data_IF_037605578189
#
_entry.id   IF_037605578189
#
_cell.length_a   1.000
_cell.length_b   1.000
_cell.length_c   1.000
_cell.angle_alpha   90.00
_cell.angle_beta   90.00
_cell.angle_gamma   90.00
#
_symmetry.space_group_name_H-M   'P 1'
#
loop_
_entity.id
_entity.type
_entity.pdbx_description
1 polymer ?
#
# COMPACT_ATOMS: atom_id res chain seq x y z
N UNK A 1 -20.62 -18.39 47.93
CA UNK A 1 -19.87 -18.41 46.49
C UNK A 1 -20.74 -18.91 45.22
N UNK A 2 -21.71 -18.15 44.64
CA UNK A 2 -22.54 -18.31 43.36
C UNK A 2 -21.88 -18.64 42.14
N UNK A 3 -21.79 -19.54 41.96
CA UNK A 3 -20.70 -20.14 40.44
C UNK A 3 -22.46 -19.49 39.39
N UNK A 4 -22.58 -18.62 39.09
CA UNK A 4 -23.33 -18.38 37.86
C UNK A 4 -22.64 -18.39 37.13
N UNK A 5 -22.87 -19.45 35.87
CA UNK A 5 -22.63 -19.09 34.28
C UNK A 5 -22.99 -18.14 33.77
N UNK A 6 -22.14 -17.72 32.94
CA UNK A 6 -21.91 -16.42 32.31
C UNK A 6 -22.47 -16.44 30.47
N UNK A 7 -23.46 -16.03 29.55
CA UNK A 7 -23.32 -15.96 28.53
C UNK A 7 -21.84 -14.94 28.18
N UNK A 8 -20.81 -15.11 27.52
CA UNK A 8 -19.74 -14.93 27.36
C UNK A 8 -19.74 -14.26 25.63
N UNK A 9 -20.01 -15.05 25.06
CA UNK A 9 -20.01 -14.87 23.75
C UNK A 9 -21.88 -14.58 23.01
N UNK A 10 -22.26 -13.50 22.40
CA UNK A 10 -23.26 -13.35 21.76
C UNK A 10 -23.29 -12.73 20.38
N UNK A 11 -23.80 -13.14 19.19
CA UNK A 11 -23.59 -12.47 18.05
C UNK A 11 -25.08 -12.80 17.46
N UNK A 12 -25.76 -11.93 16.78
CA UNK A 12 -26.68 -11.96 15.67
C UNK A 12 -26.29 -12.50 14.32
N UNK A 13 -27.19 -13.29 13.06
CA UNK A 13 -26.78 -13.36 12.58
C UNK A 13 -26.89 -11.92 11.13
N UNK A 14 -25.58 -12.44 10.66
CA UNK A 14 -25.92 -10.84 9.66
C UNK A 14 -26.83 -11.02 8.39
N UNK A 15 -27.56 -12.35 8.07
CA UNK A 15 -28.71 -12.32 6.92
C UNK A 15 -29.71 -12.46 7.27
N UNK A 16 -30.34 -12.99 9.28
CA UNK A 16 -31.46 -12.83 9.40
C UNK A 16 -31.73 -12.48 10.89
N UNK A 17 -32.99 -11.33 10.91
CA UNK A 17 -33.06 -10.59 12.20
C UNK A 17 -33.82 -12.12 13.25
N UNK A 18 -33.23 -11.68 13.98
CA UNK A 18 -33.89 -13.05 15.44
C UNK A 18 -33.49 -14.42 14.96
N UNK A 19 -32.27 -14.42 13.95
CA UNK A 19 -31.34 -15.18 14.32
C UNK A 19 -30.44 -14.98 15.26
N UNK A 20 -30.20 -15.16 16.49
CA UNK A 20 -29.32 -15.19 17.28
C UNK A 20 -28.52 -17.04 17.83
N UNK A 21 -26.93 -16.49 18.22
CA UNK A 21 -26.13 -17.47 18.90
C UNK A 21 -25.90 -17.08 19.92
N UNK A 22 -25.43 -17.83 21.53
CA UNK A 22 -24.90 -17.40 22.27
C UNK A 22 -24.23 -18.82 22.89
N UNK A 23 -23.03 -18.46 23.40
CA UNK A 23 -22.03 -19.26 24.16
C UNK A 23 -21.67 -19.17 25.20
N UNK A 24 -21.43 -19.89 26.50
CA UNK A 24 -21.56 -19.61 27.76
C UNK A 24 -20.17 -20.16 28.34
N UNK A 25 -19.31 -19.41 29.43
CA UNK A 25 -18.07 -20.09 29.94
C UNK A 25 -18.48 -21.08 30.58
N UNK A 26 -19.30 -22.11 30.67
CA UNK A 26 -19.28 -23.40 31.40
C UNK A 26 -19.46 -24.42 29.65
N UNK A 27 -19.55 -23.95 28.81
CA UNK A 27 -19.67 -24.58 27.14
C UNK A 27 -20.84 -25.12 26.81
N UNK A 28 -22.07 -24.06 27.57
CA UNK A 28 -23.55 -24.45 26.49
C UNK A 28 -23.09 -23.36 25.33
N UNK A 29 -24.00 -23.87 24.20
CA UNK A 29 -24.13 -23.29 23.22
C UNK A 29 -25.52 -23.54 22.93
N UNK A 30 -26.71 -21.90 22.55
CA UNK A 30 -27.85 -22.13 22.22
C UNK A 30 -27.62 -21.37 20.99
N UNK A 31 -29.03 -21.30 20.30
CA UNK A 31 -29.73 -20.93 19.17
C UNK A 31 -31.12 -19.93 19.15
N UNK A 32 -31.44 -19.12 18.57
CA UNK A 32 -32.56 -18.93 18.32
C UNK A 32 -33.06 -18.01 17.23
N UNK A 33 -34.16 -18.40 16.32
CA UNK A 33 -34.52 -17.91 15.59
C UNK A 33 -35.77 -17.07 15.19
N UNK A 34 -36.18 -16.57 16.51
CA UNK A 34 -37.38 -15.93 16.46
C UNK A 34 -37.47 -14.57 17.41
N UNK A 35 -36.16 -14.18 17.97
CA UNK A 35 -35.66 -12.91 18.64
C UNK A 35 -35.72 -13.51 19.74
N UNK A 36 -35.64 -14.47 20.55
CA UNK A 36 -34.91 -14.97 21.07
C UNK A 36 -36.28 -15.15 22.57
N UNK A 37 -37.30 -15.65 21.49
CA UNK A 37 -38.50 -16.04 22.29
C UNK A 37 -38.53 -17.65 22.81
N UNK A 38 -37.77 -18.36 21.57
CA UNK A 38 -37.71 -19.53 22.16
C UNK A 38 -35.88 -20.23 21.89
N UNK A 39 -35.37 -20.81 23.01
CA UNK A 39 -33.54 -21.12 22.39
C UNK A 39 -33.70 -22.33 22.65
N UNK A 40 -32.64 -23.12 21.76
CA UNK A 40 -31.90 -24.83 22.01
C UNK A 40 -30.74 -24.64 22.03
N UNK A 41 -30.51 -25.41 22.74
CA UNK A 41 -29.32 -26.12 22.87
C UNK A 41 -28.73 -26.89 22.15
N UNK A 42 -28.02 -26.83 21.27
CA UNK A 42 -27.00 -27.08 20.19
C UNK A 42 -25.54 -27.52 20.51
N UNK A 43 -25.53 -27.55 21.37
CA UNK A 43 -23.42 -27.76 22.27
C UNK A 43 -23.33 -29.54 21.40
N UNK A 44 -21.92 -28.82 20.59
CA UNK A 44 -21.82 -30.11 20.03
C UNK A 44 -21.28 -31.47 20.94
N UNK A 45 -22.03 -32.93 20.50
CA UNK A 45 -21.40 -33.98 21.40
C UNK A 45 -20.12 -34.60 21.19
N UNK A 46 -19.75 -34.27 22.43
CA UNK A 46 -18.64 -35.10 22.35
C UNK A 46 -17.50 -33.58 22.63
N UNK A 47 -18.15 -32.21 22.96
CA UNK A 47 -17.07 -31.21 22.81
C UNK A 47 -16.95 -31.37 24.65
N UNK A 48 -15.57 -31.06 25.34
CA UNK A 48 -15.39 -30.93 26.79
C UNK A 48 -16.13 -30.07 28.00
N UNK A 49 -16.71 -31.13 28.85
CA UNK A 49 -17.03 -30.14 29.74
C UNK A 49 -16.85 -28.87 30.08
N UNK A 50 -16.93 -27.83 30.53
CA UNK A 50 -16.29 -26.38 30.89
C UNK A 50 -15.44 -25.88 29.91
N UNK A 51 -15.68 -25.68 28.77
CA UNK A 51 -14.93 -25.04 28.01
C UNK A 51 -15.62 -23.90 27.78
N UNK A 52 -14.62 -22.64 27.92
CA UNK A 52 -15.35 -21.41 28.00
C UNK A 52 -15.42 -20.97 26.81
N UNK A 53 -16.73 -20.67 26.13
CA UNK A 53 -16.62 -19.93 24.85
C UNK A 53 -16.67 -18.96 24.54
N UNK A 54 -15.54 -18.50 24.24
CA UNK A 54 -14.67 -16.86 23.60
C UNK A 54 -15.20 -16.45 22.08
N UNK A 55 -15.64 -16.92 21.52
CA UNK A 55 -15.94 -16.68 20.36
C UNK A 55 -17.12 -17.05 19.48
N UNK A 56 -17.73 -16.36 19.07
CA UNK A 56 -18.95 -16.86 17.94
C UNK A 56 -18.99 -15.74 17.08
N UNK A 57 -19.47 -16.88 15.88
CA UNK A 57 -19.23 -16.15 14.01
C UNK A 57 -20.59 -17.03 13.54
N UNK A 58 -21.73 -16.12 13.20
CA UNK A 58 -22.55 -16.94 12.43
C UNK A 58 -22.23 -16.23 10.99
N UNK A 59 -22.27 -16.99 10.16
CA UNK A 59 -21.84 -17.01 8.12
C UNK A 59 -22.38 -15.82 7.78
N UNK A 60 -21.80 -15.07 7.24
CA UNK A 60 -22.52 -13.72 5.98
C UNK A 60 -22.81 -14.51 4.87
N UNK A 61 -22.61 -15.81 4.69
CA UNK A 61 -22.92 -16.60 3.23
C UNK A 61 -24.17 -17.51 3.82
N UNK A 62 -24.29 -17.71 4.78
CA UNK A 62 -25.45 -19.19 4.94
C UNK A 62 -25.92 -18.63 6.47
N UNK A 63 -27.02 -18.68 6.91
CA UNK A 63 -28.06 -17.97 7.84
C UNK A 63 -27.81 -19.44 8.94
N UNK A 64 -27.49 -20.97 8.13
CA UNK A 64 -27.46 -21.83 9.03
C UNK A 64 -25.75 -22.79 9.38
N UNK A 65 -25.28 -21.79 9.25
CA UNK A 65 -23.56 -21.70 9.31
C UNK A 65 -23.64 -20.96 10.18
N UNK A 66 -22.55 -21.52 11.43
CA UNK A 66 -22.02 -21.10 12.46
C UNK A 66 -20.22 -21.50 12.79
N UNK A 67 -19.66 -20.86 13.16
CA UNK A 67 -18.19 -20.86 13.56
C UNK A 67 -18.25 -20.53 15.40
N UNK A 68 -17.61 -21.74 16.24
CA UNK A 68 -17.13 -21.42 17.36
C UNK A 68 -16.09 -21.52 17.70
N UNK A 69 -15.41 -21.00 18.18
CA UNK A 69 -14.07 -21.00 19.20
C UNK A 69 -14.39 -21.15 20.52
N UNK A 70 -13.34 -22.10 21.11
CA UNK A 70 -13.62 -22.56 22.86
C UNK A 70 -12.59 -22.85 23.46
N UNK A 71 -12.17 -22.74 24.50
CA UNK A 71 -10.09 -22.70 25.14
C UNK A 71 -10.95 -23.50 26.52
N UNK A 72 -10.24 -23.93 27.21
CA UNK A 72 -10.03 -25.14 28.51
C UNK A 72 -8.52 -24.47 29.00
N UNK A 73 -7.54 -23.50 28.72
CA UNK A 73 -6.37 -22.96 29.37
C UNK A 73 -6.47 -22.95 30.54
N UNK A 74 -7.94 -22.80 31.56
CA UNK A 74 -7.90 -22.50 32.95
C UNK A 74 -7.31 -23.92 33.39
N UNK A 75 -8.15 -24.91 33.06
CA UNK A 75 -7.47 -26.09 33.46
C UNK A 75 -6.64 -27.00 33.01
N UNK A 76 -5.45 -26.24 32.29
CA UNK A 76 -4.09 -27.18 32.04
C UNK A 76 -4.09 -27.71 30.76
N UNK A 77 -5.43 -27.53 29.74
CA UNK A 77 -5.76 -28.34 28.50
C UNK A 77 -5.63 -27.05 27.82
N UNK A 78 -4.80 -26.96 26.75
CA UNK A 78 -3.89 -25.96 25.65
C UNK A 78 -4.71 -26.44 24.39
N UNK A 79 -5.45 -27.41 24.14
CA UNK A 79 -5.98 -28.12 23.18
C UNK A 79 -7.01 -26.92 22.06
N UNK A 80 -6.32 -26.80 20.68
CA UNK A 80 -7.53 -25.72 20.16
C UNK A 80 -8.74 -26.43 19.58
N UNK A 81 -9.61 -25.12 19.83
CA UNK A 81 -11.28 -26.04 19.64
C UNK A 81 -11.92 -24.71 18.98
N UNK A 82 -11.74 -25.23 17.77
CA UNK A 82 -12.59 -24.25 16.51
C UNK A 82 -13.43 -25.54 16.11
N UNK A 83 -15.51 -25.03 16.28
CA UNK A 83 -16.65 -25.73 15.58
C UNK A 83 -17.08 -25.07 14.33
N UNK A 84 -17.32 -26.26 13.69
CA UNK A 84 -18.00 -25.69 12.86
C UNK A 84 -20.07 -26.28 12.71
N UNK A 85 -21.08 -25.73 12.31
CA UNK A 85 -22.33 -26.16 11.86
C UNK A 85 -22.72 -25.50 10.54
N UNK A 86 -23.45 -26.13 10.02
CA UNK A 86 -24.08 -26.03 8.60
C UNK A 86 -25.22 -25.76 8.93
N UNK A 87 -26.18 -26.29 10.01
CA UNK A 87 -27.79 -26.93 10.31
C UNK A 87 -27.96 -26.49 11.77
N UNK A 88 -27.73 -25.48 12.06
CA UNK A 88 -28.34 -24.30 13.10
C UNK A 88 -27.87 -25.14 14.17
N UNK A 89 -26.34 -25.68 14.29
CA UNK A 89 -25.82 -26.36 15.27
C UNK A 89 -26.43 -27.78 15.93
N UNK A 90 -27.75 -28.71 14.58
CA UNK A 90 -28.08 -29.67 14.76
C UNK A 90 -26.63 -30.64 14.64
N UNK A 91 -25.90 -30.37 14.22
CA UNK A 91 -24.78 -31.10 14.08
C UNK A 91 -23.38 -30.39 13.73
N UNK A 92 -21.93 -30.53 14.20
CA UNK A 92 -20.89 -29.95 14.26
C UNK A 92 -19.97 -30.74 14.06
N UNK A 93 -18.89 -29.87 13.15
CA UNK A 93 -17.45 -30.80 13.12
C UNK A 93 -16.30 -29.76 13.46
N UNK A 94 -15.32 -30.50 14.53
CA UNK A 94 -14.05 -29.89 14.63
C UNK A 94 -12.88 -29.45 13.79
N UNK A 95 -12.68 -28.44 13.67
CA UNK A 95 -12.29 -27.35 12.45
C UNK A 95 -10.66 -27.19 12.79
N UNK A 96 -10.22 -28.14 13.39
CA UNK A 96 -8.71 -27.39 13.98
C UNK A 96 -7.15 -28.44 13.07
N UNK A 97 -7.64 -29.31 12.10
CA UNK A 97 -6.12 -29.82 11.52
C UNK A 97 -5.12 -28.90 10.87
N UNK A 98 -3.97 -28.61 11.02
CA UNK A 98 -3.03 -28.18 10.63
C UNK A 98 -2.76 -27.06 12.32
N UNK A 99 -3.34 -26.62 13.20
CA UNK A 99 -3.26 -26.05 14.19
C UNK A 99 -2.30 -27.21 15.24
N UNK A 100 -1.30 -26.17 15.68
CA UNK A 100 -0.54 -26.95 16.73
C UNK A 100 -0.64 -27.05 17.98
N UNK A 101 -0.79 -28.76 18.47
CA UNK A 101 -1.53 -28.91 19.38
C UNK A 101 -1.46 -28.48 20.71
N UNK A 102 -1.09 -27.10 21.09
CA UNK A 102 -0.94 -26.41 22.29
C UNK A 102 -0.94 -24.99 21.83
N UNK A 103 -1.67 -24.73 20.54
CA UNK A 103 -2.35 -23.50 20.25
C UNK A 103 -3.18 -23.20 20.06
N UNK A 104 -3.88 -23.31 21.24
CA UNK A 104 -5.39 -23.08 21.59
C UNK A 104 -6.03 -21.89 21.60
N UNK A 105 -7.04 -22.32 20.80
CA UNK A 105 -7.99 -20.93 19.70
C UNK A 105 -8.78 -19.95 21.18
N UNK A 106 -8.82 -18.56 20.27
CA UNK A 106 -9.53 -17.56 20.96
C UNK A 106 -10.24 -17.03 20.25
N UNK A 107 -10.05 -16.96 19.16
CA UNK A 107 -11.37 -16.27 18.30
C UNK A 107 -11.10 -16.45 17.01
N UNK A 108 -12.30 -16.83 16.02
CA UNK A 108 -12.15 -17.04 14.70
C UNK A 108 -13.23 -16.03 13.80
N UNK A 109 -12.90 -15.82 12.66
CA UNK A 109 -13.81 -14.69 11.55
C UNK A 109 -13.77 -15.32 10.37
N UNK A 110 -15.11 -15.37 9.87
CA UNK A 110 -15.18 -15.63 8.52
C UNK A 110 -14.93 -13.99 7.56
N UNK A 111 -13.93 -14.68 6.39
CA UNK A 111 -13.57 -13.34 5.54
C UNK A 111 -15.29 -13.00 4.74
N UNK A 112 -15.45 -11.78 4.98
CA UNK A 112 -16.82 -11.61 4.33
C UNK A 112 -16.86 -11.17 2.61
N UNK A 113 -15.42 -11.24 1.78
CA UNK A 113 -15.45 -11.55 0.67
C UNK A 113 -15.22 -12.79 -0.22
N UNK A 114 -14.71 -13.24 0.53
CA UNK A 114 -14.38 -14.85 -0.01
C UNK A 114 -14.76 -16.06 1.50
N UNK A 115 -15.73 -16.60 0.62
CA UNK A 115 -16.53 -18.28 0.93
C UNK A 115 -15.33 -18.95 1.79
N UNK A 116 -15.14 -19.58 3.00
CA UNK A 116 -14.69 -20.48 3.00
C UNK A 116 -13.07 -20.14 3.38
N UNK A 117 -13.05 -18.32 3.21
CA UNK A 117 -11.68 -18.09 4.29
C UNK A 117 -11.66 -17.57 5.32
N UNK A 118 -10.95 -18.17 6.12
CA UNK A 118 -11.15 -18.00 7.99
C UNK A 118 -9.58 -17.48 8.39
N UNK A 119 -9.83 -17.01 9.23
CA UNK A 119 -8.71 -16.07 10.23
C UNK A 119 -9.06 -16.70 11.60
N UNK A 120 -7.88 -17.34 12.07
CA UNK A 120 -7.88 -17.74 13.75
C UNK A 120 -7.13 -16.96 14.24
N UNK A 121 -7.22 -16.95 15.93
CA UNK A 121 -6.36 -15.98 16.53
C UNK A 121 -6.09 -17.14 17.58
N UNK A 122 -4.54 -17.80 18.03
CA UNK A 122 -4.40 -18.69 18.95
C UNK A 122 -4.02 -17.71 20.65
N UNK A 123 -3.21 -18.33 21.28
CA UNK A 123 -2.24 -17.71 22.63
C UNK A 123 -1.37 -17.44 22.07
N UNK A 124 -0.29 -18.17 20.64
CA UNK A 124 0.79 -18.10 20.12
C UNK A 124 0.72 -17.09 18.84
N UNK A 125 -0.20 -17.12 18.15
CA UNK A 125 -0.42 -15.97 17.21
C UNK A 125 -1.44 -16.93 16.22
N UNK A 126 -1.54 -16.51 14.86
CA UNK A 126 -2.94 -16.15 13.75
C UNK A 126 -2.24 -17.68 12.62
N UNK A 127 -3.47 -17.96 12.30
CA UNK A 127 -3.86 -18.90 11.39
C UNK A 127 -4.68 -18.96 10.34
N UNK A 128 -4.77 -18.89 9.05
CA UNK A 128 -5.75 -18.98 8.14
C UNK A 128 -6.29 -20.02 7.43
N UNK A 129 -7.38 -20.65 7.00
CA UNK A 129 -7.98 -21.74 6.09
C UNK A 129 -8.23 -20.98 5.16
N UNK A 130 -7.80 -21.60 4.01
CA UNK A 130 -8.99 -21.44 2.31
C UNK A 130 -9.61 -22.31 1.96
N UNK A 131 -10.15 -23.20 2.97
CA UNK A 131 -11.39 -24.35 2.72
C UNK A 131 -11.86 -24.69 3.62
N UNK A 132 -12.47 -23.65 4.79
CA UNK A 132 -13.67 -23.30 5.32
C UNK A 132 -13.46 -23.83 6.87
N UNK A 133 -11.95 -24.28 7.28
CA UNK A 133 -11.84 -24.57 8.32
C UNK A 133 -11.26 -26.07 8.36
N UNK A 134 -11.06 -26.43 6.98
CA UNK A 134 -10.55 -28.15 6.59
C UNK A 134 -9.51 -28.44 7.18
N UNK A 135 -8.56 -27.31 6.76
CA UNK A 135 -7.22 -27.15 6.95
C UNK A 135 -6.78 -25.65 7.64
N UNK A 136 -5.99 -25.93 8.34
CA UNK A 136 -5.24 -24.71 8.56
C UNK A 136 -3.58 -24.32 8.77
N UNK A 137 -2.71 -23.25 8.10
CA UNK A 137 -1.93 -22.86 7.66
C UNK A 137 -1.09 -21.90 8.89
N UNK A 138 -0.05 -21.77 9.26
CA UNK A 138 0.34 -20.10 9.98
C UNK A 138 0.17 -19.22 9.48
N UNK A 139 0.04 -17.58 9.90
CA UNK A 139 0.30 -17.01 9.34
C UNK A 139 0.35 -15.53 10.20
N UNK A 140 1.59 -15.93 10.51
CA UNK A 140 1.62 -15.00 11.06
C UNK A 140 3.12 -13.94 10.48
N UNK A 141 3.29 -13.76 9.01
CA UNK A 141 4.30 -12.27 8.79
C UNK A 141 5.09 -11.93 9.76
N UNK A 142 5.28 -10.64 10.37
CA UNK A 142 5.85 -10.06 10.81
C UNK A 142 5.28 -9.46 12.25
N UNK A 143 4.19 -10.28 12.66
CA UNK A 143 3.64 -10.22 13.95
C UNK A 143 4.69 -11.10 15.21
N UNK A 144 4.37 -10.65 16.13
CA UNK A 144 5.49 -10.93 17.26
C UNK A 144 4.23 -12.62 17.66
N UNK A 145 4.99 -13.49 18.62
CA UNK A 145 4.51 -14.61 19.14
C UNK A 145 3.90 -14.11 20.32
N UNK A 146 2.66 -13.77 19.81
CA UNK A 146 1.31 -13.15 21.04
C UNK A 146 -0.02 -13.73 21.10
N UNK A 147 -0.43 -14.05 22.18
CA UNK A 147 -1.86 -14.03 22.04
C UNK A 147 -2.93 -12.77 21.36
N UNK A 148 -3.58 -14.07 20.39
CA UNK A 148 -4.56 -13.17 19.88
C UNK A 148 -6.47 -13.01 20.53
N UNK A 149 -6.44 -11.96 21.48
CA UNK A 149 -7.50 -12.27 21.99
C UNK A 149 -8.80 -11.68 21.36
N UNK A 150 -8.63 -11.16 19.75
CA UNK A 150 -9.60 -10.49 19.44
C UNK A 150 -9.70 -10.67 17.46
N UNK A 151 -9.69 -10.42 16.72
CA UNK A 151 -9.70 -9.94 15.30
C UNK A 151 -11.06 -9.31 15.16
N UNK A 152 -11.36 -8.28 14.01
CA UNK A 152 -11.98 -8.23 13.02
C UNK A 152 -11.47 -7.64 11.61
N UNK A 153 -12.30 -7.54 10.57
CA UNK A 153 -12.29 -7.47 9.53
C UNK A 153 -13.11 -5.90 8.68
N UNK A 154 -12.56 -5.30 8.47
CA UNK A 154 -13.03 -3.77 7.89
C UNK A 154 -11.99 -3.70 6.76
N UNK A 155 -13.23 -3.12 5.89
CA UNK A 155 -12.27 -2.31 4.68
C UNK A 155 -11.03 -2.94 4.07
N UNK A 156 -11.51 -4.27 3.85
CA UNK A 156 -10.00 -5.21 3.30
C UNK A 156 -8.96 -5.27 4.18
N UNK A 157 -9.30 -4.92 5.38
CA UNK A 157 -7.68 -4.88 6.97
C UNK A 157 -8.51 -6.12 7.51
N UNK A 158 -7.64 -6.33 7.99
CA UNK A 158 -7.77 -7.26 9.43
C UNK A 158 -6.69 -6.52 10.48
N UNK A 159 -7.86 -6.74 11.55
CA UNK A 159 -7.51 -5.56 13.06
C UNK A 159 -7.46 -6.94 13.64
N UNK A 160 -6.33 -6.91 14.54
CA UNK A 160 -5.69 -7.89 15.43
C UNK A 160 -5.83 -7.41 16.73
N UNK A 161 -6.57 -7.67 17.66
CA UNK A 161 -6.38 -7.25 18.79
C UNK A 161 -5.25 -8.27 19.78
N UNK A 162 -4.31 -7.80 20.24
CA UNK A 162 -3.22 -8.84 21.07
C UNK A 162 -3.30 -8.20 22.50
N UNK A 163 -2.69 -9.40 23.24
CA UNK A 163 -2.80 -9.45 24.78
C UNK A 163 -1.28 -8.23 24.85
N UNK A 164 -1.13 -7.13 25.35
CA UNK A 164 0.52 -7.08 25.31
C UNK A 164 1.04 -5.67 24.64
N UNK A 165 0.49 -5.78 23.36
CA UNK A 165 1.20 -5.84 22.11
C UNK A 165 0.83 -4.66 21.15
N UNK A 166 -0.66 -3.84 21.90
CA UNK A 166 -1.28 -3.30 21.32
C UNK A 166 -2.41 -3.98 19.47
N UNK A 167 -2.92 -2.78 19.04
CA UNK A 167 -3.66 -3.16 17.91
C UNK A 167 -2.58 -3.81 16.36
N UNK A 168 -2.63 -4.48 15.86
CA UNK A 168 -2.07 -4.91 14.62
C UNK A 168 -3.36 -4.82 13.24
N UNK A 169 -2.46 -4.27 12.36
CA UNK A 169 -3.39 -4.41 11.48
C UNK A 169 -2.69 -4.81 10.00
N UNK A 170 -3.05 -5.78 9.20
CA UNK A 170 -2.66 -6.14 8.06
C UNK A 170 -3.65 -5.15 6.82
N UNK A 171 -2.81 -4.30 6.12
CA UNK A 171 -4.19 -3.42 5.43
C UNK A 171 -5.26 -3.26 4.44
N UNK A 172 -4.09 -4.52 3.65
CA UNK A 172 -4.66 -5.28 2.20
C UNK A 172 -4.81 -6.63 2.21
N UNK A 173 -6.09 -6.99 2.29
CA UNK A 173 -6.31 -8.50 2.33
C UNK A 173 -6.90 -8.41 0.64
N UNK A 174 -6.49 -7.65 -0.05
CA UNK A 174 -6.65 -7.90 -1.66
C UNK A 174 -6.02 -8.66 -2.56
N UNK A 175 -4.89 -8.83 -1.37
CA UNK A 175 -3.72 -9.71 -2.29
C UNK A 175 -4.39 -11.15 -1.88
N UNK A 176 -4.84 -11.35 -0.44
CA UNK A 176 -4.69 -12.73 0.01
C UNK A 176 -6.21 -13.28 -0.89
N UNK A 177 -6.84 -12.20 -1.26
CA UNK A 177 -7.94 -12.85 -1.84
C UNK A 177 -8.23 -12.93 -3.40
N UNK A 178 -7.01 -12.60 -3.87
CA UNK A 178 -6.87 -12.84 -5.73
C UNK A 178 -5.84 -14.27 -5.79
N UNK A 179 -4.79 -14.47 -4.28
CA UNK A 179 -4.42 -15.39 -3.89
C UNK A 179 -5.18 -16.64 -3.92
N UNK A 180 -6.80 -16.43 -3.31
CA UNK A 180 -7.19 -17.85 -3.12
C UNK A 180 -7.42 -17.71 -4.21
N UNK A 181 -7.95 -17.32 -5.35
CA UNK A 181 -8.82 -18.32 -6.97
C UNK A 181 -7.47 -18.02 -7.76
N UNK A 182 -5.74 -17.85 -7.12
CA UNK A 182 -4.76 -18.21 -8.22
C UNK A 182 -4.13 -19.66 -8.16
N UNK A 183 -4.32 -20.52 -9.07
CA UNK A 183 -4.05 -21.98 -9.54
C UNK A 183 -1.67 -21.19 -9.65
N UNK A 184 -1.59 -22.10 -8.83
CA UNK A 184 0.51 -21.40 -8.34
C UNK A 184 1.01 -21.70 -9.97
N UNK A 185 0.39 -21.64 -11.01
CA UNK A 185 1.30 -22.22 -12.24
C UNK A 185 1.97 -20.57 -13.25
N UNK A 186 1.51 -19.35 -12.71
CA UNK A 186 2.08 -18.67 -13.33
C UNK A 186 3.59 -17.78 -12.59
N UNK A 187 4.38 -17.45 -13.91
CA UNK A 187 5.85 -17.07 -13.74
C UNK A 187 5.75 -15.57 -13.21
N UNK A 188 4.89 -14.58 -13.61
CA UNK A 188 4.86 -13.61 -13.12
C UNK A 188 3.21 -13.14 -12.94
N UNK A 189 3.06 -12.53 -12.10
CA UNK A 189 2.03 -12.30 -11.52
C UNK A 189 2.06 -10.29 -10.77
N UNK A 190 1.12 -9.87 -11.65
CA UNK A 190 0.70 -9.11 -11.14
C UNK A 190 -0.91 -8.57 -10.75
N UNK A 191 -0.72 -8.41 -9.09
CA UNK A 191 -2.01 -8.32 -8.17
C UNK A 191 -2.58 -7.10 -8.32
N UNK A 192 -3.76 -7.18 -8.92
CA UNK A 192 -4.67 -6.09 -9.19
C UNK A 192 -4.68 -5.22 -7.50
N UNK A 193 -4.43 -3.60 -7.58
CA UNK A 193 -3.97 -2.54 -6.54
C UNK A 193 -5.02 -2.24 -6.18
N UNK A 194 -5.18 -1.98 -4.94
CA UNK A 194 -6.17 -1.21 -4.06
C UNK A 194 -6.53 -0.72 -4.27
N UNK A 195 -7.56 0.36 -4.36
CA UNK A 195 -7.95 2.06 -4.83
C UNK A 195 -7.11 2.51 -3.67
N UNK A 196 -6.89 3.65 -4.37
CA UNK A 196 -5.70 4.46 -3.48
C UNK A 196 -6.67 5.90 -3.22
N UNK A 197 -6.35 6.75 -2.50
CA UNK A 197 -7.03 8.16 -1.85
C UNK A 197 -5.78 8.85 -2.23
N UNK A 198 -6.29 10.01 -2.91
CA UNK A 198 -5.16 11.09 -3.17
C UNK A 198 -5.38 11.69 -1.84
N UNK A 199 -4.45 11.80 -0.95
CA UNK A 199 -4.14 12.36 0.03
C UNK A 199 -2.64 12.89 0.03
N UNK A 200 -2.69 14.34 0.64
CA UNK A 200 -1.52 15.24 1.37
C UNK A 200 -0.67 14.50 2.28
N UNK A 201 0.50 14.85 2.35
CA UNK A 201 1.38 14.07 3.17
C UNK A 201 2.35 12.69 2.97
N UNK A 202 3.12 12.42 3.81
CA UNK A 202 3.64 11.26 3.63
C UNK A 202 4.22 10.38 4.84
N UNK A 203 4.44 9.47 4.55
CA UNK A 203 4.94 8.34 6.14
C UNK A 203 6.35 8.55 6.36
N UNK A 204 6.33 9.40 7.82
CA UNK A 204 7.52 8.96 8.53
C UNK A 204 7.68 8.31 8.86
N UNK A 205 9.22 7.50 8.36
CA UNK A 205 9.53 6.05 9.01
C UNK A 205 9.93 6.28 10.55
N UNK A 206 9.87 4.97 11.13
CA UNK A 206 10.23 4.72 12.37
C UNK A 206 9.83 5.54 13.71
N UNK A 207 8.76 6.19 13.73
CA UNK A 207 8.39 6.62 15.20
C UNK A 207 8.28 5.38 16.12
N UNK A 208 9.01 5.16 17.40
CA UNK A 208 8.99 4.23 18.52
C UNK A 208 7.58 4.50 19.20
N UNK A 209 7.09 5.57 19.24
CA UNK A 209 6.13 5.80 19.90
C UNK A 209 4.41 5.85 19.76
N UNK A 210 4.64 5.66 17.59
CA UNK A 210 3.17 5.88 17.35
C UNK A 210 3.40 4.71 16.05
N UNK A 211 1.75 4.73 16.07
CA UNK A 211 1.60 3.58 14.38
C UNK A 211 2.64 4.39 13.21
N UNK A 212 2.65 3.75 12.21
CA UNK A 212 3.24 3.79 10.79
C UNK A 212 2.04 4.16 9.85
N UNK A 213 1.85 4.87 9.49
CA UNK A 213 0.98 5.65 8.57
C UNK A 213 1.08 5.09 7.22
N UNK A 214 -0.28 4.21 6.72
CA UNK A 214 -0.21 3.73 5.45
C UNK A 214 0.45 4.56 4.29
N UNK A 215 1.34 3.94 3.28
CA UNK A 215 1.96 5.08 2.33
C UNK A 215 0.82 6.09 1.64
N UNK A 216 1.39 6.49 1.16
CA UNK A 216 0.33 7.66 0.44
C UNK A 216 0.31 7.91 -1.34
N UNK A 217 0.06 6.72 -1.81
CA UNK A 217 0.43 6.41 -3.12
C UNK A 217 -0.41 4.94 -3.65
N UNK A 218 -0.69 4.73 -4.87
CA UNK A 218 -0.87 3.52 -5.55
C UNK A 218 0.05 2.33 -4.93
N UNK A 219 -0.17 1.51 -3.86
CA UNK A 219 0.71 0.30 -3.69
C UNK A 219 0.42 -0.54 -4.31
N UNK A 220 1.44 -1.27 -5.47
CA UNK A 220 1.62 -2.30 -6.35
C UNK A 220 2.36 -3.46 -5.97
N UNK A 221 1.38 -4.64 -5.63
CA UNK A 221 2.16 -6.24 -5.36
C UNK A 221 2.32 -6.90 -6.43
N UNK A 222 3.39 -7.16 -6.66
CA UNK A 222 3.29 -8.24 -7.65
C UNK A 222 4.72 -9.59 -7.02
N UNK A 223 4.74 -10.99 -7.80
CA UNK A 223 5.12 -12.06 -8.01
C UNK A 223 6.06 -12.15 -9.33
N UNK A 224 7.03 -12.33 -8.56
CA UNK A 224 7.87 -13.20 -9.53
C UNK A 224 9.18 -14.22 -9.36
N UNK A 225 8.64 -15.31 -10.02
CA UNK A 225 9.25 -16.43 -9.54
C UNK A 225 10.45 -16.89 -9.41
N UNK A 226 11.53 -16.06 -10.75
CA UNK A 226 12.70 -16.23 -10.89
C UNK A 226 13.10 -15.36 -11.48
N UNK A 227 14.12 -14.70 -10.06
CA UNK A 227 14.96 -13.07 -10.63
C UNK A 227 16.23 -13.21 -10.86
N UNK A 228 17.08 -12.75 -11.96
CA UNK A 228 18.80 -12.72 -11.91
C UNK A 228 19.16 -11.09 -12.40
N UNK A 229 19.50 -10.64 -11.03
CA UNK A 229 19.87 -9.30 -11.78
C UNK A 229 20.50 -8.29 -12.55
N UNK A 230 21.50 -9.48 -13.34
CA UNK A 230 22.29 -9.50 -14.07
C UNK A 230 21.75 -9.45 -15.30
N UNK A 231 20.85 -10.56 -15.55
CA UNK A 231 19.85 -10.68 -16.93
C UNK A 231 18.88 -10.30 -17.01
N UNK A 232 17.82 -9.92 -15.66
CA UNK A 232 16.67 -9.84 -15.76
C UNK A 232 16.97 -8.20 -15.97
N UNK A 233 15.46 -7.56 -16.91
CA UNK A 233 14.77 -6.31 -16.68
C UNK A 233 13.28 -6.48 -16.04
N UNK A 234 13.02 -5.95 -15.52
CA UNK A 234 11.98 -5.78 -14.56
C UNK A 234 11.51 -4.05 -15.17
N UNK A 235 10.22 -3.84 -15.01
CA UNK A 235 9.53 -2.34 -15.34
C UNK A 235 8.16 -2.30 -14.53
N UNK A 236 7.81 -0.96 -14.00
CA UNK A 236 6.47 -1.07 -13.74
C UNK A 236 5.83 0.30 -14.32
N UNK A 237 4.79 0.41 -15.64
CA UNK A 237 4.71 1.13 -16.03
C UNK A 237 3.29 1.88 -15.41
N UNK A 238 2.99 2.86 -15.51
CA UNK A 238 1.50 3.23 -15.06
C UNK A 238 1.14 4.06 -16.18
N UNK A 239 0.07 4.22 -16.70
CA UNK A 239 -0.75 5.02 -17.82
C UNK A 239 -2.08 5.69 -16.76
N UNK A 240 -2.27 6.60 -17.71
CA UNK A 240 -3.77 7.29 -17.43
C UNK A 240 -4.94 7.00 -18.37
N UNK A 241 -5.79 7.51 -17.66
CA UNK A 241 -7.12 7.38 -18.75
C UNK A 241 -7.04 6.85 -19.89
N UNK A 242 -6.31 7.63 -20.40
CA UNK A 242 -6.59 7.46 -21.66
C UNK A 242 -5.11 6.89 -22.73
N UNK A 243 -4.42 5.79 -21.74
CA UNK A 243 -3.71 4.97 -21.87
C UNK A 243 -2.06 5.60 -22.47
N UNK A 244 -1.87 6.98 -22.28
CA UNK A 244 -0.63 7.10 -22.24
C UNK A 244 0.26 7.28 -21.06
N UNK A 245 1.52 6.67 -20.95
CA UNK A 245 2.72 6.55 -20.16
C UNK A 245 2.65 7.79 -18.80
N UNK A 246 2.36 7.80 -18.04
CA UNK A 246 2.28 8.65 -16.83
C UNK A 246 4.01 8.25 -16.29
N UNK A 247 4.37 7.53 -15.94
CA UNK A 247 5.63 6.80 -15.61
C UNK A 247 5.93 5.53 -15.40
N UNK A 248 7.65 5.46 -16.20
CA UNK A 248 7.78 3.88 -16.05
C UNK A 248 9.19 4.32 -14.71
N UNK A 249 9.15 2.66 -13.44
CA UNK A 249 10.15 2.47 -12.85
C UNK A 249 10.94 1.04 -13.19
N UNK A 250 11.86 1.44 -13.60
CA UNK A 250 13.21 -0.10 -14.21
C UNK A 250 13.92 -0.51 -13.27
N UNK A 251 14.51 -1.41 -13.39
CA UNK A 251 15.80 -1.66 -12.73
C UNK A 251 17.04 -1.34 -13.24
N UNK A 252 17.06 -1.24 -15.01
CA UNK A 252 18.51 -0.84 -15.20
C UNK A 252 18.59 0.77 -14.79
N UNK A 253 17.45 1.25 -14.92
CA UNK A 253 17.44 3.29 -13.91
C UNK A 253 18.75 3.33 -12.91
N UNK A 254 19.69 4.31 -12.83
CA UNK A 254 20.78 3.95 -11.91
C UNK A 254 20.18 5.00 -10.40
N UNK A 255 19.31 5.84 -10.41
CA UNK A 255 18.64 6.95 -9.69
C UNK A 255 17.50 6.98 -9.44
N UNK A 256 17.00 7.83 -10.25
CA UNK A 256 15.96 8.54 -10.53
C UNK A 256 14.81 7.59 -10.81
N UNK A 257 13.35 7.28 -10.74
CA UNK A 257 12.80 5.99 -11.26
C UNK A 257 13.45 4.32 -11.05
N UNK A 258 14.39 4.05 -9.68
CA UNK A 258 14.92 2.66 -9.82
C UNK A 258 13.56 1.87 -9.54
N UNK A 259 13.80 0.70 -9.75
CA UNK A 259 12.72 -0.32 -9.27
C UNK A 259 13.93 -1.66 -8.82
N UNK A 260 13.29 -1.60 -7.46
CA UNK A 260 14.35 -2.56 -6.56
C UNK A 260 13.04 -3.61 -6.88
N UNK A 261 13.76 -4.92 -6.93
CA UNK A 261 13.00 -6.11 -7.38
C UNK A 261 13.94 -7.32 -6.62
N UNK A 262 13.51 -8.44 -6.07
CA UNK A 262 13.93 -9.56 -5.50
C UNK A 262 12.91 -10.78 -6.27
N UNK A 263 13.33 -12.04 -6.04
CA UNK A 263 12.91 -13.24 -6.11
C UNK A 263 11.73 -13.31 -5.36
N UNK A 264 10.79 -13.58 -5.92
CA UNK A 264 9.57 -14.21 -4.82
C UNK A 264 8.30 -12.63 -4.99
N UNK A 265 7.83 -12.35 -3.80
CA UNK A 265 6.54 -11.28 -3.81
C UNK A 265 8.15 -9.73 -3.45
N UNK A 266 7.20 -8.92 -4.18
CA UNK A 266 7.48 -7.43 -4.20
C UNK A 266 6.02 -6.57 -4.10
N UNK A 267 6.70 -4.99 -3.73
CA UNK A 267 5.95 -4.16 -3.51
C UNK A 267 6.23 -2.87 -3.75
N UNK A 268 5.78 -2.43 -4.59
CA UNK A 268 6.23 -0.72 -5.03
C UNK A 268 5.09 0.22 -4.91
N UNK A 269 5.64 1.47 -3.98
CA UNK A 269 4.80 2.66 -3.65
C UNK A 269 4.84 3.67 -5.29
N UNK A 270 3.68 3.87 -5.62
CA UNK A 270 3.81 5.05 -6.90
C UNK A 270 3.34 6.47 -5.98
N UNK A 271 3.91 7.59 -5.84
CA UNK A 271 3.22 8.39 -5.01
C UNK A 271 2.06 9.65 -6.02
N UNK A 272 1.99 8.52 -6.99
CA UNK A 272 1.25 9.26 -7.75
C UNK A 272 1.54 10.70 -8.98
N UNK A 273 2.55 10.86 -8.35
CA UNK A 273 3.40 11.88 -9.33
C UNK A 273 3.37 12.10 -10.66
N UNK A 274 3.53 12.62 -11.71
CA UNK A 274 3.45 12.29 -13.30
C UNK A 274 5.32 12.81 -13.33
N UNK A 275 5.49 12.82 -14.25
CA UNK A 275 7.53 13.14 -14.79
C UNK A 275 7.36 14.55 -14.64
N UNK A 276 8.28 15.30 -13.74
CA UNK A 276 8.63 16.47 -13.32
C UNK A 276 9.66 17.17 -14.17
N UNK A 277 10.04 18.01 -13.76
CA UNK A 277 11.10 18.63 -14.71
C UNK A 277 12.15 18.52 -14.54
N UNK A 278 13.67 18.57 -15.26
CA UNK A 278 14.66 17.79 -14.80
C UNK A 278 15.43 19.12 -14.35
N UNK A 279 16.19 18.52 -13.07
CA UNK A 279 17.18 19.50 -12.50
C UNK A 279 18.43 19.17 -12.57
N UNK A 280 18.93 20.28 -13.63
CA UNK A 280 20.61 20.60 -14.12
C UNK A 280 21.48 19.89 -12.66
N UNK A 281 22.26 19.91 -13.06
CA UNK A 281 23.86 19.48 -12.51
C UNK A 281 24.10 20.27 -11.90
N UNK A 282 24.23 20.55 -10.44
CA UNK A 282 24.88 21.94 -9.70
C UNK A 282 23.90 23.05 -9.56
N UNK A 283 22.94 22.75 -10.17
CA UNK A 283 21.59 23.73 -9.60
C UNK A 283 20.93 24.13 -8.39
N UNK A 284 20.91 24.87 -7.49
CA UNK A 284 20.61 25.03 -6.34
C UNK A 284 19.36 25.88 -6.51
N UNK A 285 18.16 25.37 -5.84
CA UNK A 285 16.33 26.16 -5.70
C UNK A 285 16.52 26.16 -4.42
N UNK A 286 15.69 27.36 -3.80
CA UNK A 286 15.02 27.45 -2.74
C UNK A 286 13.91 27.12 -2.48
N UNK A 287 13.39 26.12 -1.86
CA UNK A 287 12.02 25.96 -1.65
C UNK A 287 11.03 26.24 -3.12
N UNK A 288 11.38 25.05 -3.54
CA UNK A 288 10.77 25.16 -5.12
C UNK A 288 10.59 23.59 -5.16
N UNK A 289 9.55 23.30 -5.50
CA UNK A 289 9.47 21.84 -6.34
C UNK A 289 9.58 21.86 -7.62
N UNK A 290 10.25 20.79 -8.00
CA UNK A 290 10.41 20.26 -9.34
C UNK A 290 9.28 19.02 -10.02
N UNK A 291 8.84 18.66 -9.12
CA UNK A 291 7.91 17.23 -9.09
C UNK A 291 7.24 17.54 -10.07
N UNK A 292 6.55 16.67 -10.92
CA UNK A 292 5.21 16.45 -11.75
C UNK A 292 4.05 17.20 -11.01
N UNK A 293 3.20 17.14 -11.63
CA UNK A 293 1.70 17.41 -11.12
C UNK A 293 1.06 15.71 -10.19
N UNK A 294 0.37 16.06 -9.19
CA UNK A 294 0.14 14.78 -8.86
C UNK A 294 -1.43 14.50 -9.37
N UNK A 295 -1.59 12.94 -9.68
CA UNK A 295 -2.65 11.77 -10.61
C UNK A 295 -3.89 12.73 -9.81
N UNK A 296 -4.93 12.77 -10.56
CA UNK A 296 -6.41 13.62 -9.87
C UNK A 296 -7.19 12.05 -9.99
N UNK A 297 -8.40 11.92 -9.28
CA UNK A 297 -8.83 11.06 -9.26
C UNK A 297 -9.85 10.89 -10.36
N UNK A 298 -9.69 9.10 -10.37
CA UNK A 298 -10.07 8.60 -11.79
C UNK A 298 -9.46 7.35 -11.85
N UNK A 299 -9.35 6.32 -13.14
CA UNK A 299 -9.11 4.91 -13.46
C UNK A 299 -7.91 5.27 -13.92
N UNK A 300 -7.12 4.14 -13.95
CA UNK A 300 -5.75 4.31 -14.19
C UNK A 300 -5.53 2.56 -14.58
N UNK A 301 -4.05 2.06 -14.89
CA UNK A 301 -3.45 0.88 -15.19
C UNK A 301 -2.38 1.39 -15.00
N UNK A 302 -2.12 -0.33 -14.33
CA UNK A 302 -0.49 -0.36 -14.38
C UNK A 302 0.10 -1.86 -14.66
N UNK A 303 1.29 -1.59 -15.45
CA UNK A 303 1.89 -2.78 -16.24
C UNK A 303 2.96 -3.48 -15.60
N UNK A 304 2.71 -4.52 -15.14
CA UNK A 304 4.51 -5.17 -14.67
C UNK A 304 4.79 -5.92 -16.11
N UNK A 305 6.45 -5.70 -16.79
CA UNK A 305 7.22 -6.09 -17.84
C UNK A 305 8.50 -6.70 -17.15
N UNK A 306 8.54 -8.15 -17.65
CA UNK A 306 9.68 -8.91 -17.15
C UNK A 306 10.29 -9.41 -18.61
N UNK A 307 11.41 -8.97 -18.73
CA UNK A 307 12.10 -9.20 -20.13
C UNK A 307 10.92 -9.20 -21.48
N UNK A 308 9.60 -8.11 -21.65
CA UNK A 308 8.99 -8.34 -22.80
C UNK A 308 7.71 -9.08 -22.40
N UNK A 309 7.74 -9.91 -21.28
CA UNK A 309 5.88 -10.18 -20.89
C UNK A 309 5.76 -9.42 -19.70
N UNK A 310 4.73 -9.35 -20.41
CA UNK A 310 3.79 -8.37 -19.77
C UNK A 310 2.19 -8.36 -19.00
N UNK A 311 2.00 -8.00 -17.49
CA UNK A 311 0.89 -8.30 -17.05
C UNK A 311 0.05 -7.18 -17.04
N UNK A 312 -1.11 -6.34 -17.00
CA UNK A 312 -1.41 -5.16 -16.50
C UNK A 312 -2.59 -5.46 -15.67
N UNK A 313 -3.02 -4.54 -14.54
CA UNK A 313 -3.76 -4.54 -13.90
C UNK A 313 -4.52 -3.03 -13.65
N UNK A 314 -6.16 -2.98 -13.82
CA UNK A 314 -6.56 -1.32 -13.83
C UNK A 314 -6.75 -1.64 -12.09
N UNK A 315 -6.59 -0.19 -11.63
CA UNK A 315 -6.58 0.63 -10.22
C UNK A 315 -7.61 2.36 -10.69
N UNK A 316 -7.78 2.44 -9.21
CA UNK A 316 -9.05 3.80 -8.72
C UNK A 316 -8.01 4.30 -8.45
N UNK A 317 -7.99 5.73 -8.78
CA UNK A 317 -7.89 6.88 -7.60
C UNK A 317 -8.62 7.22 -7.17
N UNK A 318 -9.16 7.68 -5.92
CA UNK A 318 -10.36 8.39 -4.96
C UNK A 318 -10.19 9.63 -4.58
N UNK A 319 -11.03 10.13 -4.68
CA UNK A 319 -10.84 11.74 -3.44
C UNK A 319 -10.56 11.52 -2.57
N UNK A 320 -9.84 12.40 -1.68
CA UNK A 320 -10.19 12.20 -0.40
C UNK A 320 -11.18 12.83 -0.04
N UNK A 321 -12.08 11.82 1.15
CA UNK A 321 -13.34 12.13 1.30
C UNK A 321 -13.56 13.54 2.53
N UNK A 322 -12.54 13.52 3.15
CA UNK A 322 -12.70 15.08 3.56
C UNK A 322 -11.73 16.14 2.96
N UNK A 323 -11.64 16.26 1.78
CA UNK A 323 -10.81 17.52 0.83
C UNK A 323 -11.86 18.32 0.68
N UNK A 324 -11.93 19.48 0.70
CA UNK A 324 -12.87 20.85 0.15
C UNK A 324 -13.24 20.99 -1.17
N UNK A 325 -11.94 20.43 -1.85
CA UNK A 325 -11.77 20.72 -3.32
C UNK A 325 -12.54 19.69 -4.07
N UNK A 326 -13.49 19.87 -5.24
CA UNK A 326 -13.69 18.94 -6.32
C UNK A 326 -12.80 18.42 -7.48
N UNK A 327 -13.39 17.63 -7.98
CA UNK A 327 -12.34 16.88 -9.17
C UNK A 327 -12.09 17.96 -10.28
N UNK A 328 -13.45 19.06 -10.38
CA UNK A 328 -12.31 20.37 -11.29
C UNK A 328 -11.43 20.76 -10.75
N UNK A 329 -11.36 21.74 -9.62
CA UNK A 329 -10.12 22.26 -8.76
C UNK A 329 -9.17 21.18 -8.97
N UNK A 330 -8.83 19.98 -8.58
CA UNK A 330 -7.76 19.01 -9.00
C UNK A 330 -7.33 19.14 -9.98
N UNK A 331 -8.07 19.21 -11.10
CA UNK A 331 -8.08 19.08 -12.59
C UNK A 331 -7.19 20.32 -12.79
N UNK A 332 -8.06 21.60 -12.66
CA UNK A 332 -7.34 22.58 -12.57
C UNK A 332 -5.89 22.82 -12.19
N UNK A 333 -5.82 22.27 -11.02
CA UNK A 333 -4.59 21.96 -10.40
C UNK A 333 -3.33 21.37 -10.89
N UNK A 334 -3.74 20.10 -11.45
CA UNK A 334 -2.75 19.69 -12.03
C UNK A 334 -2.35 20.05 -13.43
N UNK A 335 -3.57 20.64 -14.49
CA UNK A 335 -3.27 21.89 -15.45
C UNK A 335 -2.27 23.05 -15.16
N UNK A 336 -2.34 23.52 -14.17
CA UNK A 336 -1.49 24.54 -13.62
C UNK A 336 0.38 24.06 -13.73
N UNK A 337 -0.15 23.50 -12.89
CA UNK A 337 1.50 22.93 -12.16
C UNK A 337 2.15 22.19 -13.65
N UNK A 338 1.30 21.58 -14.73
CA UNK A 338 2.26 21.65 -15.97
C UNK A 338 2.28 22.28 -16.82
N UNK A 339 1.80 23.08 -16.61
CA UNK A 339 2.30 24.34 -17.11
C UNK A 339 3.31 25.22 -16.78
N UNK A 340 3.43 24.91 -15.55
CA UNK A 340 4.83 25.49 -14.68
C UNK A 340 5.90 24.90 -14.99
N UNK A 341 5.34 23.47 -15.00
CA UNK A 341 6.71 22.63 -14.94
C UNK A 341 7.39 22.64 -16.58
N UNK A 342 6.14 22.50 -17.81
CA UNK A 342 6.34 22.96 -18.60
C UNK A 342 7.27 24.29 -19.20
N UNK A 343 7.36 25.40 -18.96
CA UNK A 343 7.77 26.43 -18.81
C UNK A 343 9.38 26.44 -17.80
N UNK A 344 9.51 25.55 -16.80
CA UNK A 344 10.72 25.39 -16.16
C UNK A 344 11.77 24.58 -17.00
N UNK A 345 11.08 23.58 -17.64
CA UNK A 345 11.77 22.25 -18.69
C UNK A 345 12.26 23.18 -19.69
N UNK A 346 11.32 24.34 -20.13
CA UNK A 346 11.96 25.17 -21.18
C UNK A 346 12.65 26.11 -20.84
N UNK A 347 13.07 26.68 -20.00
CA UNK A 347 14.12 27.38 -19.27
C UNK A 347 15.36 26.51 -18.84
N UNK A 348 14.85 25.11 -18.26
CA UNK A 348 16.34 24.66 -17.86
C UNK A 348 16.74 23.97 -19.09
N UNK A 349 16.37 23.26 -20.67
CA UNK A 349 16.69 23.18 -21.64
C UNK A 349 17.35 24.01 -22.19
N UNK A 350 17.02 25.56 -21.97
CA UNK A 350 17.99 26.44 -22.54
C UNK A 350 18.68 26.87 -21.91
N UNK A 351 18.79 26.94 -20.53
CA UNK A 351 20.39 27.01 -19.73
C UNK A 351 21.57 26.21 -20.26
N UNK A 352 20.89 24.82 -20.64
CA UNK A 352 21.84 23.50 -20.95
C UNK A 352 22.38 23.74 -22.46
N UNK A 353 21.82 24.38 -23.15
CA UNK A 353 22.10 24.54 -24.47
C UNK A 353 22.98 25.76 -24.29
N UNK A 354 23.00 26.97 -23.50
CA UNK A 354 23.86 28.21 -23.16
C UNK A 354 25.20 27.35 -22.67
N UNK A 355 24.89 26.50 -21.47
CA UNK A 355 26.23 26.15 -21.05
C UNK A 355 27.38 25.15 -22.10
N UNK A 356 26.50 24.17 -22.70
CA UNK A 356 27.31 23.71 -23.78
C UNK A 356 27.85 24.59 -25.29
N UNK A 357 26.86 25.42 -25.44
CA UNK A 357 27.33 26.59 -26.44
C UNK A 357 28.44 27.07 -26.07
N UNK A 358 28.52 27.97 -24.63
CA UNK A 358 29.86 28.45 -23.90
C UNK A 358 30.65 27.68 -24.04
N UNK A 359 30.66 26.55 -23.40
CA UNK A 359 31.98 25.30 -23.38
C UNK A 359 32.54 25.69 -25.10
N UNK A 360 32.45 25.59 -25.47
CA UNK A 360 32.48 25.53 -27.43
C UNK A 360 32.89 26.96 -27.93
N UNK A 361 32.54 28.04 -27.06
CA UNK A 361 33.26 29.51 -27.40
C UNK A 361 34.26 29.32 -26.80
N UNK A 362 34.48 28.83 -25.64
CA UNK A 362 35.43 29.10 -24.43
C UNK A 362 36.61 28.37 -24.75
N UNK A 363 36.28 27.46 -25.58
CA UNK A 363 37.81 26.38 -26.67
C UNK A 363 38.22 27.16 -27.83
N UNK A 364 37.22 27.83 -28.55
CA UNK A 364 37.43 28.47 -29.75
C UNK A 364 38.45 29.63 -29.29
N UNK A 365 37.80 30.54 -28.66
CA UNK A 365 38.72 31.49 -27.77
C UNK A 365 40.13 31.19 -26.75
N UNK A 366 40.14 30.19 -26.63
CA UNK A 366 41.62 29.15 -26.28
C UNK A 366 42.64 29.27 -27.28
N UNK A 367 42.17 28.15 -27.91
CA UNK A 367 42.66 27.83 -29.33
C UNK A 367 43.42 28.93 -30.27
N UNK A 368 42.26 29.82 -30.57
CA UNK A 368 42.43 30.52 -31.88
C UNK A 368 43.39 31.70 -30.95
N UNK A 369 43.93 31.94 -29.78
CA UNK A 369 44.09 33.60 -28.98
C UNK A 369 45.40 33.82 -29.27
N UNK A 370 45.47 34.84 -30.17
CA UNK A 370 45.94 35.61 -30.46
C UNK A 370 46.48 35.31 -32.23
N UNK A 371 45.72 34.90 -32.75
CA UNK A 371 45.44 34.80 -33.77
C UNK A 371 44.86 35.93 -34.64
N UNK A 372 45.81 37.07 -35.35
CA UNK A 372 44.80 38.43 -35.70
C UNK A 372 44.27 37.80 -36.90
N UNK A 373 44.00 36.60 -37.82
CA UNK A 373 43.22 36.11 -38.65
C UNK A 373 41.73 36.13 -38.55
N UNK A 374 41.67 35.86 -37.06
CA UNK A 374 40.26 35.51 -36.56
C UNK A 374 39.67 36.45 -35.68
N UNK A 375 40.59 37.83 -35.62
CA UNK A 375 40.35 38.85 -34.08
C UNK A 375 38.66 39.01 -34.04
N UNK A 376 38.19 39.21 -35.59
CA UNK A 376 36.35 39.63 -35.32
C UNK A 376 35.87 38.52 -35.11
N UNK A 377 35.83 37.07 -35.20
CA UNK A 377 35.08 35.93 -34.98
C UNK A 377 35.21 35.97 -33.17
N UNK A 378 36.20 36.13 -32.47
CA UNK A 378 36.98 36.00 -31.22
C UNK A 378 35.98 37.33 -30.25
N UNK A 379 35.73 38.66 -31.11
CA UNK A 379 34.79 39.88 -30.49
C UNK A 379 33.52 38.91 -30.40
N UNK A 380 32.99 38.67 -31.75
CA UNK A 380 31.72 37.51 -31.93
C UNK A 380 31.21 36.75 -30.58
N UNK A 381 32.42 36.12 -30.27
CA UNK A 381 32.14 35.41 -29.65
C UNK A 381 32.26 35.49 -27.84
N UNK A 382 33.05 36.60 -27.90
CA UNK A 382 32.57 37.01 -26.44
C UNK A 382 31.83 37.61 -26.06
N UNK A 383 31.14 38.78 -27.03
CA UNK A 383 29.73 39.61 -27.34
C UNK A 383 28.21 38.09 -26.74
N UNK A 384 28.66 37.31 -27.50
CA UNK A 384 27.77 36.13 -27.47
C UNK A 384 27.54 35.65 -26.67
N UNK A 385 28.70 35.18 -25.53
CA UNK A 385 29.00 34.40 -24.19
C UNK A 385 28.01 35.74 -22.84
N UNK A 386 28.78 37.13 -23.78
CA UNK A 386 28.02 38.26 -22.90
C UNK A 386 26.48 38.12 -22.44
N UNK A 387 25.37 37.83 -23.97
CA UNK A 387 24.48 37.89 -23.83
C UNK A 387 23.94 36.63 -23.24
N UNK A 388 24.27 35.49 -23.46
CA UNK A 388 23.90 34.41 -23.04
C UNK A 388 24.03 34.06 -21.76
N UNK A 389 25.07 35.08 -20.84
CA UNK A 389 25.24 35.11 -19.74
C UNK A 389 24.00 35.81 -19.18
N UNK A 390 23.73 36.57 -19.50
CA UNK A 390 22.49 37.96 -19.11
C UNK A 390 21.50 36.99 -19.19
N UNK A 391 21.01 35.50 -20.41
CA UNK A 391 19.94 35.34 -20.52
C UNK A 391 20.20 33.97 -18.88
N UNK A 392 21.02 33.06 -18.76
CA UNK A 392 20.87 32.88 -17.72
C UNK A 392 20.90 32.78 -16.74
N UNK A 393 21.23 34.26 -16.38
CA UNK A 393 21.32 34.92 -15.06
C UNK A 393 19.90 35.30 -14.56
N UNK A 394 18.70 35.66 -15.85
CA UNK A 394 17.82 35.74 -15.80
C UNK A 394 17.10 34.58 -15.13
N UNK A 395 17.42 33.30 -16.10
CA UNK A 395 16.25 32.13 -16.13
C UNK A 395 17.16 31.49 -14.37
N UNK A 396 18.26 31.47 -13.73
CA UNK A 396 18.76 31.08 -12.75
C UNK A 396 19.67 31.90 -12.31
N UNK A 397 19.95 31.63 -10.76
CA UNK A 397 20.53 31.91 -9.94
C UNK A 397 22.41 31.62 -9.92
N UNK A 398 22.95 31.89 -11.45
CA UNK A 398 24.00 31.59 -11.14
C UNK A 398 25.45 31.61 -9.91
N UNK A 399 25.31 32.33 -9.48
CA UNK A 399 25.99 32.60 -7.81
C UNK A 399 25.75 31.74 -6.92
N UNK A 400 24.71 30.98 -7.01
CA UNK A 400 24.85 29.54 -5.61
C UNK A 400 25.94 28.51 -6.09
N UNK A 401 26.20 28.66 -4.70
CA UNK A 401 27.49 27.86 -4.95
C UNK A 401 26.91 26.63 -3.49
N UNK A 402 26.29 27.37 -2.42
CA UNK A 402 25.66 26.23 -1.21
C UNK A 402 24.04 26.56 -1.42
N UNK A 403 23.96 25.97 -0.42
CA UNK A 403 22.09 25.91 -0.36
C UNK A 403 21.98 27.42 0.74
N UNK A 404 22.23 28.01 1.05
CA UNK A 404 22.50 28.97 1.92
C UNK A 404 22.53 30.12 1.14
N UNK A 405 23.04 30.13 0.50
CA UNK A 405 23.10 31.47 -1.12
C UNK A 405 21.97 32.01 -1.17
N UNK A 406 20.76 31.48 -1.36
CA UNK A 406 19.40 31.90 -2.00
C UNK A 406 19.43 33.05 -0.93
N UNK A 407 19.63 33.17 0.25
CA UNK A 407 19.46 34.36 1.27
C UNK A 407 20.48 35.84 0.95
N UNK A 408 21.41 35.49 0.39
CA UNK A 408 22.20 36.72 -0.31
C UNK A 408 22.48 36.53 -1.62
N UNK A 409 21.37 35.91 -2.58
CA UNK A 409 21.09 36.69 -3.46
C UNK A 409 19.78 36.09 -4.34
N UNK A 410 19.23 36.88 -4.80
CA UNK A 410 17.73 36.74 -5.25
C UNK A 410 17.25 36.07 -6.16
N UNK A 411 16.33 34.99 -5.89
CA UNK A 411 15.95 34.29 -6.58
C UNK A 411 15.39 34.44 -8.30
N UNK A 412 15.48 33.20 -9.26
CA UNK A 412 15.50 33.63 -10.21
C UNK A 412 14.13 33.08 -11.09
N UNK A 413 13.75 33.41 -12.22
CA UNK A 413 12.78 32.85 -12.68
C UNK A 413 12.31 31.14 -12.49
N UNK A 414 13.30 30.47 -12.88
CA UNK A 414 13.16 28.92 -12.64
C UNK A 414 12.69 28.53 -10.97
N UNK A 415 12.93 29.22 -10.27
CA UNK A 415 12.94 29.10 -8.95
C UNK A 415 11.34 29.67 -8.12
N UNK A 416 11.56 30.85 -8.77
CA UNK A 416 9.97 31.51 -8.74
C UNK A 416 9.15 30.75 -8.89
N UNK A 417 8.85 29.83 -10.08
CA UNK A 417 8.24 29.51 -10.88
C UNK A 417 8.24 27.82 -10.30
N UNK A 418 9.04 27.24 -9.48
CA UNK A 418 9.44 25.71 -9.02
C UNK A 418 8.55 26.37 -7.53
N UNK A 419 8.60 27.28 -6.77
CA UNK A 419 8.02 27.88 -5.65
C UNK A 419 5.91 27.68 -5.65
N UNK A 420 5.80 27.69 -7.54
CA UNK A 420 4.50 27.76 -7.22
C UNK A 420 3.63 26.20 -6.63
N UNK A 421 5.06 25.34 -7.52
CA UNK A 421 4.45 23.99 -7.05
C UNK A 421 5.53 23.27 -5.48
N UNK A 422 5.34 24.09 -4.52
CA UNK A 422 6.09 23.59 -3.27
C UNK A 422 4.96 23.36 -2.55
N UNK A 423 3.63 23.20 -2.57
CA UNK A 423 2.68 23.02 -1.80
C UNK A 423 1.59 22.21 -2.22
#
# INVERSE_FOLDING_TARGET
>A
MEYYCTIFAAQESPLKEGLLWVGSDDGLIHVTQDGGKNWTNVTPKGMPDWMMINSIEPSVFNAGTCYVAGTKYKTGDFTPYLYKTTNYGKSWTKITNGIAPEHFTRVLREDPKRKGLLYAGTETGMYISFDDGKNWKPFQLNLPTVPITDLTIKNNSIIVATQGRSLWILDDLTVLHQLYDLKYSNQLILFKPKDAYRMRGGTLKNSKTSGTNHPNGVVTYFNIKDFDEQKDTVSLTYFNMKGDTIKTFNTTNKKKDKLEVKKGANQFVWDMMYEGTEKLEGMILWWASLDGPKAVPGSYKVTLNKNGESVSQPFTILADPRAESDLADMQAQFNFIKDVNNTMDKAHKTIKKIRNINKQLLAFEKQYKGDNTVKDLLDKAKALQKDFKSIEEALYQTKNKSAQDPLNFPIRLTNKLGHLNAW
#
